data_IF_364004552446
#
_entry.id   IF_364004552446
#
_cell.length_a   1.000
_cell.length_b   1.000
_cell.length_c   1.000
_cell.angle_alpha   90.00
_cell.angle_beta   90.00
_cell.angle_gamma   90.00
#
_symmetry.space_group_name_H-M   'P 1'
#
loop_
_entity.id
_entity.type
_entity.pdbx_description
1 polymer ?
#
# COMPACT_ATOMS: atom_id res chain seq x y z
N UNK A 1 -6.02 9.87 10.75
CA UNK A 1 -4.91 8.76 11.17
C UNK A 1 -6.03 7.44 10.40
N UNK A 2 -7.07 7.23 11.08
CA UNK A 2 -8.13 5.67 10.77
C UNK A 2 -8.36 6.00 8.92
N UNK A 3 -8.55 7.68 8.56
CA UNK A 3 -8.92 7.29 6.75
C UNK A 3 -7.79 6.59 6.27
N UNK A 4 -6.36 7.48 6.70
CA UNK A 4 -5.24 6.93 6.12
C UNK A 4 -4.53 5.36 6.34
N UNK A 5 -4.60 4.97 7.69
CA UNK A 5 -4.60 3.28 8.08
C UNK A 5 -5.73 2.46 6.72
N UNK A 6 -7.15 2.86 6.63
CA UNK A 6 -7.81 2.49 5.43
C UNK A 6 -7.65 2.04 4.51
N UNK A 7 -7.29 3.55 4.19
CA UNK A 7 -6.66 3.79 2.32
C UNK A 7 -5.66 2.43 2.26
N UNK A 8 -4.78 2.64 3.19
CA UNK A 8 -3.13 1.56 3.10
C UNK A 8 -3.76 0.27 2.61
N UNK A 9 -4.30 0.02 3.78
CA UNK A 9 -5.55 -1.61 3.67
C UNK A 9 -6.79 -1.94 2.32
N UNK A 10 -6.83 -0.65 2.15
CA UNK A 10 -8.00 -1.00 0.83
C UNK A 10 -7.04 -0.57 -0.52
N UNK A 11 -5.85 -0.05 -0.19
CA UNK A 11 -5.05 -0.31 -1.78
C UNK A 11 -3.96 -1.25 -1.82
N UNK A 12 -4.07 -2.07 -0.81
CA UNK A 12 -3.18 -3.64 -0.35
C UNK A 12 -4.24 -4.50 -1.45
N UNK A 13 -4.91 -4.54 -1.21
CA UNK A 13 -6.05 -5.63 -1.11
C UNK A 13 -6.98 -5.49 -2.55
N UNK A 14 -6.76 -5.24 -3.98
CA UNK A 14 -7.04 -4.69 -5.02
C UNK A 14 -7.00 -6.34 -5.84
N UNK A 15 -7.54 -6.76 -6.40
CA UNK A 15 -7.12 -8.18 -7.03
C UNK A 15 -6.53 -7.70 -8.28
N UNK A 16 -5.79 -6.40 -8.27
CA UNK A 16 -4.60 -6.05 -9.78
C UNK A 16 -3.50 -7.10 -9.33
N UNK A 17 -3.36 -7.90 -8.51
CA UNK A 17 -2.65 -8.92 -7.83
C UNK A 17 -3.32 -10.05 -8.85
N UNK A 18 -3.70 -10.39 -9.85
CA UNK A 18 -4.27 -11.12 -10.89
C UNK A 18 -2.98 -12.34 -10.59
N UNK A 19 -3.49 -13.86 -10.15
CA UNK A 19 -3.77 -15.09 -10.69
C UNK A 19 -2.18 -15.22 -11.25
N UNK A 20 -1.37 -15.66 -10.99
CA UNK A 20 -0.43 -17.05 -10.96
C UNK A 20 -0.31 -17.76 -9.69
N UNK A 21 -1.09 -18.90 -8.96
CA UNK A 21 -0.78 -19.97 -8.67
C UNK A 21 0.32 -20.72 -9.16
N UNK A 22 1.62 -20.14 -9.32
CA UNK A 22 2.63 -20.99 -9.15
C UNK A 22 3.34 -20.59 -7.58
N UNK A 23 3.71 -21.99 -7.28
CA UNK A 23 4.19 -22.19 -6.01
C UNK A 23 6.01 -22.12 -6.22
N UNK A 24 6.40 -21.40 -6.78
CA UNK A 24 7.96 -20.94 -7.52
C UNK A 24 8.22 -19.43 -6.33
N UNK A 25 9.07 -19.86 -5.35
CA UNK A 25 9.53 -18.14 -4.82
C UNK A 25 10.10 -17.32 -5.46
N UNK A 26 11.30 -17.95 -6.26
CA UNK A 26 11.77 -16.83 -7.14
C UNK A 26 10.81 -15.91 -8.26
N UNK A 27 9.16 -16.67 -8.66
CA UNK A 27 8.27 -15.74 -9.02
C UNK A 27 7.77 -14.78 -8.28
N UNK A 28 8.22 -15.20 -6.94
CA UNK A 28 6.86 -14.21 -6.09
C UNK A 28 8.48 -13.54 -5.57
N UNK A 29 9.70 -12.91 -5.71
CA UNK A 29 10.61 -12.20 -5.09
C UNK A 29 10.77 -11.17 -6.50
N UNK A 30 10.41 -11.54 -7.58
CA UNK A 30 10.66 -10.62 -8.78
C UNK A 30 9.06 -10.06 -8.71
N UNK A 31 7.91 -10.58 -8.55
CA UNK A 31 6.58 -9.96 -8.53
C UNK A 31 6.44 -9.10 -7.32
N UNK A 32 7.04 -9.25 -6.15
CA UNK A 32 7.44 -8.23 -5.48
C UNK A 32 8.27 -6.83 -5.78
N UNK A 33 9.28 -7.38 -6.58
CA UNK A 33 10.34 -6.17 -6.86
C UNK A 33 9.18 -5.22 -7.88
N UNK A 34 8.96 -5.95 -8.53
CA UNK A 34 8.14 -5.04 -9.63
C UNK A 34 6.85 -4.32 -9.16
N UNK A 35 6.34 -4.76 -7.76
CA UNK A 35 5.26 -4.13 -7.23
C UNK A 35 6.08 -2.80 -6.79
N UNK A 36 7.39 -3.07 -5.89
CA UNK A 36 7.80 -2.20 -4.99
C UNK A 36 8.21 -0.91 -6.14
N UNK A 37 8.92 -1.22 -7.39
CA UNK A 37 8.77 -0.37 -8.19
C UNK A 37 8.17 0.52 -8.53
N UNK A 38 7.12 -0.36 -9.24
CA UNK A 38 5.66 0.09 -9.39
C UNK A 38 5.40 1.11 -8.69
N UNK A 39 5.01 0.94 -7.41
CA UNK A 39 4.85 2.00 -6.17
C UNK A 39 5.76 3.51 -6.12
N UNK A 40 7.15 3.22 -6.13
CA UNK A 40 8.07 4.16 -6.12
C UNK A 40 8.40 4.94 -7.59
N UNK A 41 7.98 4.55 -8.42
CA UNK A 41 8.24 5.20 -9.75
C UNK A 41 6.49 5.67 -9.73
N UNK A 42 6.75 7.14 -9.84
CA UNK A 42 5.94 7.57 -10.76
C UNK A 42 4.77 7.81 -11.93
N UNK A 43 6.04 7.85 -12.21
CA UNK A 43 5.66 7.52 -14.29
C UNK A 43 4.90 6.19 -14.24
N UNK A 44 5.76 5.01 -14.28
CA UNK A 44 5.04 3.68 -14.10
C UNK A 44 3.63 3.68 -13.66
N UNK A 45 3.61 4.18 -11.97
CA UNK A 45 2.10 4.13 -11.55
C UNK A 45 1.15 4.88 -12.17
N UNK A 46 1.86 6.12 -12.54
CA UNK A 46 0.61 6.95 -13.79
C UNK A 46 0.09 6.16 -14.35
N UNK A 47 1.07 5.76 -15.73
CA UNK A 47 0.24 4.61 -16.65
C UNK A 47 -0.29 3.28 -16.13
N UNK A 48 0.37 2.61 -15.10
CA UNK A 48 -0.45 1.56 -14.26
C UNK A 48 -1.84 1.89 -13.83
N UNK A 49 -2.08 2.86 -13.60
CA UNK A 49 -3.64 4.17 -12.89
C UNK A 49 -4.50 4.26 -14.06
N UNK A 50 -3.77 4.42 -15.14
CA UNK A 50 -4.84 5.35 -16.32
C UNK A 50 -5.38 3.84 -17.20
N UNK A 51 -4.51 2.66 -16.95
CA UNK A 51 -5.16 1.65 -17.57
C UNK A 51 -6.27 0.38 -16.35
N UNK A 52 -5.97 0.86 -14.83
CA UNK A 52 -6.61 0.12 -14.09
C UNK A 52 -8.23 0.90 -13.71
N UNK A 53 -9.17 0.28 -13.96
CA UNK A 53 -9.98 1.23 -13.30
C UNK A 53 -10.59 1.12 -11.49
N UNK A 54 -9.60 0.05 -10.78
CA UNK A 54 -9.99 -0.22 -9.52
C UNK A 54 -8.51 0.64 -8.67
N UNK A 55 -7.62 0.66 -9.53
CA UNK A 55 -5.91 1.62 -9.23
C UNK A 55 -6.73 2.96 -9.12
N UNK A 56 -7.69 3.29 -10.15
CA UNK A 56 -7.75 5.40 -10.52
C UNK A 56 -9.26 5.29 -8.81
N UNK A 57 -9.51 4.42 -8.38
CA UNK A 57 -10.47 4.62 -7.44
C UNK A 57 -9.67 5.09 -5.84
N UNK A 58 -8.89 3.61 -6.11
CA UNK A 58 -7.61 3.54 -4.87
C UNK A 58 -6.72 5.12 -4.96
N UNK A 59 -6.37 5.24 -6.17
CA UNK A 59 -5.50 6.71 -6.82
C UNK A 59 -6.16 7.87 -6.12
N UNK A 60 -7.58 8.21 -6.07
CA UNK A 60 -8.67 8.91 -6.15
C UNK A 60 -8.51 8.85 -4.72
N UNK A 61 -9.01 7.96 -3.79
CA UNK A 61 -9.04 8.50 -2.44
C UNK A 61 -7.50 8.63 -1.45
N UNK A 62 -6.53 8.33 -1.95
CA UNK A 62 -5.05 8.58 -1.42
C UNK A 62 -5.17 9.91 -2.04
N UNK A 63 -5.48 10.86 -2.83
CA UNK A 63 -5.61 12.17 -3.53
C UNK A 63 -6.51 12.92 -2.28
N UNK A 64 -7.53 12.21 -2.07
CA UNK A 64 -8.29 12.85 -1.39
C UNK A 64 -7.69 13.08 0.77
N UNK A 65 -6.92 12.43 0.60
CA UNK A 65 -6.42 12.08 1.97
C UNK A 65 -4.88 12.69 2.60
N UNK A 66 -4.10 12.87 1.04
CA UNK A 66 -2.56 13.23 1.35
C UNK A 66 -2.71 14.70 -0.06
N UNK A 67 -3.51 14.91 -0.62
CA UNK A 67 -3.04 15.84 -1.73
C UNK A 67 -2.78 15.62 -2.85
N UNK A 68 -2.23 16.19 -3.38
CA UNK A 68 -1.39 15.98 -4.71
C UNK A 68 -0.08 16.03 -4.85
N UNK A 69 1.16 15.87 -5.79
CA UNK A 69 2.30 15.68 -5.71
C UNK A 69 3.26 15.04 -4.68
N UNK A 70 3.81 15.94 -3.60
CA UNK A 70 5.23 15.04 -3.31
C UNK A 70 4.75 14.57 -1.97
N UNK A 71 3.46 14.56 -1.53
CA UNK A 71 2.80 13.98 -0.31
C UNK A 71 2.06 12.51 -0.47
N UNK A 72 1.81 12.53 -1.96
CA UNK A 72 0.74 11.49 -2.81
C UNK A 72 2.45 10.25 -2.89
N UNK A 73 3.21 11.00 -3.33
CA UNK A 73 4.71 9.82 -4.06
C UNK A 73 5.35 9.55 -2.33
N UNK A 74 5.15 10.14 -1.46
CA UNK A 74 5.53 9.88 -0.15
C UNK A 74 4.24 8.78 0.76
N UNK A 75 3.05 8.42 0.60
CA UNK A 75 2.61 7.58 0.77
C UNK A 75 2.30 6.23 0.08
N UNK A 76 2.94 6.61 -1.38
CA UNK A 76 3.34 5.66 -2.11
C UNK A 76 4.73 4.51 -1.47
N UNK A 77 5.25 5.52 -1.29
CA UNK A 77 6.59 5.26 -0.71
C UNK A 77 6.09 4.13 0.53
N UNK A 78 5.58 4.79 1.76
CA UNK A 78 5.48 4.23 2.44
C UNK A 78 4.29 2.88 2.58
N UNK A 79 3.35 2.68 1.54
CA UNK A 79 2.38 1.64 0.85
C UNK A 79 3.39 0.52 0.57
N UNK A 80 4.52 0.58 -0.17
CA UNK A 80 5.48 -0.13 -0.76
C UNK A 80 6.54 -0.64 0.49
N UNK A 81 6.56 0.18 1.64
CA UNK A 81 7.93 -0.50 2.38
C UNK A 81 6.87 -0.66 3.41
N UNK A 82 5.62 -1.04 3.88
CA UNK A 82 5.04 -1.87 4.35
C UNK A 82 4.70 -3.19 3.42
N UNK A 83 4.01 -2.93 2.59
CA UNK A 83 4.07 -4.02 1.64
C UNK A 83 5.33 -4.91 1.63
N UNK A 84 6.24 -4.44 1.31
CA UNK A 84 7.26 -5.41 1.35
C UNK A 84 7.86 -6.19 3.18
N UNK A 85 7.16 -5.56 3.78
CA UNK A 85 7.87 -6.03 5.05
C UNK A 85 6.51 -7.38 5.36
N UNK A 86 5.67 -7.18 4.97
CA UNK A 86 4.54 -8.07 5.00
C UNK A 86 4.29 -9.08 4.00
N UNK A 87 5.46 -9.34 3.03
CA UNK A 87 5.38 -10.13 2.03
C UNK A 87 6.47 -11.42 2.86
N UNK A 88 7.40 -10.41 3.12
CA UNK A 88 8.76 -10.97 3.72
C UNK A 88 8.17 -12.02 5.11
N UNK A 89 7.29 -11.32 5.57
CA UNK A 89 6.81 -11.82 6.93
C UNK A 89 6.33 -13.25 6.90
N UNK A 90 5.66 -13.33 5.44
CA UNK A 90 4.34 -14.28 5.29
C UNK A 90 4.90 -14.92 4.11
N UNK A 91 6.55 -14.93 4.09
CA UNK A 91 7.51 -16.03 3.53
C UNK A 91 7.30 -15.73 1.41
N UNK A 92 6.52 -14.65 1.08
CA UNK A 92 6.26 -14.33 0.22
C UNK A 92 4.86 -15.19 -0.60
N UNK A 93 4.13 -16.19 0.82
CA UNK A 93 2.74 -16.70 0.32
C UNK A 93 2.30 -15.90 -0.17
N UNK A 94 1.43 -16.22 -1.23
CA UNK A 94 0.22 -15.04 -1.77
C UNK A 94 -1.17 -15.21 -1.48
N UNK A 95 -1.48 -16.28 -0.56
CA UNK A 95 -2.38 -16.59 -0.13
C UNK A 95 -2.56 -15.76 1.59
N UNK A 96 -1.56 -16.18 2.06
CA UNK A 96 -1.08 -15.32 3.62
C UNK A 96 -1.01 -13.79 3.30
N UNK A 97 -0.24 -13.46 2.19
CA UNK A 97 -0.80 -12.33 1.93
C UNK A 97 -1.85 -11.41 2.01
N UNK A 98 -3.18 -12.13 0.67
CA UNK A 98 -4.21 -12.10 0.89
C UNK A 98 -5.30 -11.74 1.98
N UNK A 99 -5.05 -12.78 2.63
CA UNK A 99 -5.36 -13.07 3.90
C UNK A 99 -5.15 -11.90 4.84
N UNK A 100 -3.90 -11.36 5.06
CA UNK A 100 -3.55 -10.47 5.72
C UNK A 100 -4.22 -8.88 5.45
N UNK A 101 -4.02 -9.01 4.23
CA UNK A 101 -4.62 -7.65 3.39
C UNK A 101 -6.37 -7.55 3.82
N UNK A 102 -6.85 -8.63 3.29
CA UNK A 102 -8.05 -8.68 4.11
C UNK A 102 -8.20 -8.71 5.12
N UNK A 103 -7.40 -9.13 6.22
CA UNK A 103 -7.57 -8.84 7.79
C UNK A 103 -7.45 -7.25 8.13
N UNK A 104 -6.61 -6.93 6.86
CA UNK A 104 -6.35 -5.19 7.49
C UNK A 104 -7.49 -4.44 6.82
N UNK A 105 -7.83 -4.91 5.75
CA UNK A 105 -8.77 -3.76 5.70
C UNK A 105 -10.29 -4.40 6.64
N UNK A 106 -10.77 -5.27 7.28
CA UNK A 106 -11.11 -5.57 8.30
C UNK A 106 -11.20 -4.74 9.43
N UNK A 107 -10.16 -4.43 9.95
CA UNK A 107 -9.64 -3.80 11.19
C UNK A 107 -8.43 -3.09 11.11
N UNK A 108 -8.37 -1.92 10.01
CA UNK A 108 -7.45 -1.25 10.03
C UNK A 108 -6.86 -0.60 11.26
N UNK A 109 -7.38 -0.65 12.38
CA UNK A 109 -6.60 -0.11 13.65
C UNK A 109 -5.63 -1.13 14.24
N UNK A 110 -6.17 -2.56 14.10
CA UNK A 110 -5.64 -3.89 14.46
C UNK A 110 -4.38 -3.79 13.57
N UNK A 111 -4.34 -3.42 12.45
CA UNK A 111 -3.32 -3.28 11.17
C UNK A 111 -2.08 -2.36 11.69
N UNK A 112 -2.66 -1.46 12.00
CA UNK A 112 -1.76 -0.46 12.47
C UNK A 112 -0.97 -0.57 13.64
N UNK A 113 -1.92 -0.89 14.76
CA UNK A 113 -0.69 -1.96 15.55
C UNK A 113 -0.08 -2.75 15.63
N UNK A 114 0.06 -3.54 14.71
CA UNK A 114 0.93 -4.43 14.52
C UNK A 114 2.31 -4.21 12.95
N UNK A 115 2.14 -2.69 12.76
CA UNK A 115 3.22 -2.32 11.62
C UNK A 115 4.24 -1.49 12.92
N UNK A 116 5.57 -2.19 12.53
CA UNK A 116 6.60 -1.71 12.75
C UNK A 116 6.57 -0.36 13.43
N UNK A 117 7.34 0.40 14.92
CA UNK A 117 7.36 1.58 15.26
C UNK A 117 8.12 2.53 14.02
N UNK A 118 8.75 2.06 13.09
CA UNK A 118 9.55 2.66 11.91
C UNK A 118 8.40 3.60 11.09
N UNK A 119 7.19 1.97 10.68
CA UNK A 119 6.04 1.98 9.97
C UNK A 119 5.06 3.29 10.36
N UNK A 120 4.86 2.85 11.81
CA UNK A 120 3.62 3.49 12.40
C UNK A 120 3.92 5.14 12.40
N UNK A 121 5.43 5.44 12.65
CA UNK A 121 5.81 7.11 12.59
C UNK A 121 6.39 7.81 11.24
N UNK A 122 6.57 6.67 9.78
CA UNK A 122 5.98 6.94 8.70
C UNK A 122 4.57 7.48 8.52
N UNK A 123 3.62 6.75 8.88
CA UNK A 123 2.11 6.96 8.80
C UNK A 123 1.82 8.03 9.62
N UNK A 124 2.51 8.46 11.00
CA UNK A 124 2.18 9.64 11.64
C UNK A 124 2.60 10.33 10.98
N UNK A 125 3.85 10.74 10.46
CA UNK A 125 4.45 12.02 10.30
C UNK A 125 3.39 12.74 8.28
N UNK A 126 3.02 11.34 7.95
CA UNK A 126 2.35 11.88 6.27
C UNK A 126 0.55 12.32 7.08
N UNK A 127 0.17 11.83 8.13
CA UNK A 127 -0.82 12.17 9.03
C UNK A 127 -0.93 13.74 9.91
N UNK A 128 0.31 14.19 10.24
CA UNK A 128 0.50 14.99 10.66
C UNK A 128 0.68 16.32 9.24
N UNK A 129 1.27 15.77 8.21
CA UNK A 129 1.49 16.64 7.34
C UNK A 129 0.49 17.24 6.27
N UNK A 130 -0.68 15.67 6.65
CA UNK A 130 -1.75 16.05 5.66
C UNK A 130 -2.90 16.56 6.78
N UNK A 131 -2.58 16.91 8.16
CA UNK A 131 -3.92 17.99 8.55
C UNK A 131 -3.89 19.58 7.93
N UNK A 132 -5.25 19.64 7.92
CA UNK A 132 -5.17 21.49 7.70
C UNK A 132 -4.62 21.83 8.67
N UNK A 133 -3.40 23.09 8.40
CA UNK A 133 -3.19 23.76 9.46
C UNK A 133 -3.60 24.45 9.93
N UNK A 134 -3.58 24.79 12.10
CA UNK A 134 -4.38 24.88 12.52
C UNK A 134 -4.72 26.44 12.03
N UNK A 135 -6.25 27.10 11.98
CA UNK A 135 -7.21 27.84 11.84
C UNK A 135 -5.92 29.32 12.91
#
# INVERSE_FOLDING_TARGET
MGKLILLISLFLSQPCFGQSARTDEEVNQEALQNTMELLQNREKRDAYIKGDSKAQKADTMARQVVGDGAKLDELYKAAAVIFRDMATANNGDAKSMQEALGAAQKDPKAFYNNLTPEQRQMIKGLAESSAPAPQ
#
